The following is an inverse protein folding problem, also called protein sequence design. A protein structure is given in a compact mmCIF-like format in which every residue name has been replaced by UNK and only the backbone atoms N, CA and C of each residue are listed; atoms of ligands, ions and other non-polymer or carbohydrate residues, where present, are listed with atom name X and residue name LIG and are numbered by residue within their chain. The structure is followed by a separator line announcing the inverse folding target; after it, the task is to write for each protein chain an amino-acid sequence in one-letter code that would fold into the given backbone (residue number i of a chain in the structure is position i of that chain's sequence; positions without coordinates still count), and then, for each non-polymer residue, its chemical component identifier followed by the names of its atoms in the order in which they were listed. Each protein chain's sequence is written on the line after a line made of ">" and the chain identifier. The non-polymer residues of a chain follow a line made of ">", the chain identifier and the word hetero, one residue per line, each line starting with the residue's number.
data_IF_063818110369
#
_entry.id   IF_063818110369
#
_cell.length_a   1.000
_cell.length_b   1.000
_cell.length_c   1.000
_cell.angle_alpha   90.00
_cell.angle_beta   90.00
_cell.angle_gamma   90.00
#
_symmetry.space_group_name_H-M   'P 1'
#
loop_
_entity.id
_entity.type
_entity.pdbx_description
1 polymer ?
#
# COMPACT_ATOMS: atom_id res chain seq x y z
N UNK A 1 -12.74 51.52 5.66
CA UNK A 1 -13.12 50.89 4.27
C UNK A 1 -13.58 49.60 4.85
N UNK A 2 -15.18 49.72 5.69
CA UNK A 2 -15.46 48.39 6.02
C UNK A 2 -16.01 47.24 4.57
N UNK A 3 -15.24 46.73 4.27
CA UNK A 3 -16.48 46.09 2.92
C UNK A 3 -16.76 44.36 3.21
N UNK A 4 -17.63 44.60 3.98
CA UNK A 4 -18.66 43.05 4.04
C UNK A 4 -18.43 41.87 2.88
N UNK A 5 -17.17 41.18 3.41
CA UNK A 5 -17.06 39.83 2.78
C UNK A 5 -18.20 39.44 2.33
N UNK A 6 -18.50 39.07 1.46
CA UNK A 6 -19.82 38.13 0.59
C UNK A 6 -19.02 36.75 0.87
N UNK A 7 -20.73 36.35 0.77
CA UNK A 7 -20.53 34.63 1.22
C UNK A 7 -19.36 33.84 0.45
N UNK A 8 -18.61 33.01 0.90
CA UNK A 8 -18.08 32.12 0.21
C UNK A 8 -18.72 31.64 -0.65
N UNK A 9 -18.52 30.90 -2.20
CA UNK A 9 -18.82 30.28 -3.45
C UNK A 9 -18.96 28.63 -2.83
N UNK A 10 -17.94 28.04 -2.21
CA UNK A 10 -17.97 26.90 -1.61
C UNK A 10 -19.25 26.79 0.09
N UNK A 11 -20.16 25.81 0.11
CA UNK A 11 -21.15 25.52 1.02
C UNK A 11 -19.77 25.54 2.19
N UNK A 12 -20.10 26.04 3.43
CA UNK A 12 -19.30 26.20 4.65
C UNK A 12 -20.51 26.31 5.35
N UNK A 13 -20.24 25.57 6.85
CA UNK A 13 -21.19 25.60 7.83
C UNK A 13 -21.50 26.63 8.82
N UNK A 14 -22.43 27.45 8.79
CA UNK A 14 -22.56 28.74 10.11
C UNK A 14 -22.02 28.71 11.24
N UNK A 15 -21.58 27.73 11.54
CA UNK A 15 -20.21 27.69 13.03
C UNK A 15 -19.18 27.92 12.11
N UNK A 16 -18.66 27.41 11.00
CA UNK A 16 -17.07 27.80 10.51
C UNK A 16 -17.07 29.00 9.73
N UNK A 17 -18.31 29.77 9.38
CA UNK A 17 -18.38 31.58 8.57
C UNK A 17 -18.04 32.01 9.71
N UNK A 18 -18.78 31.87 10.96
CA UNK A 18 -18.54 32.79 12.61
C UNK A 18 -17.10 32.63 13.18
N UNK A 19 -16.57 31.23 12.83
CA UNK A 19 -15.08 30.73 13.22
C UNK A 19 -14.11 32.12 12.53
N UNK A 20 -14.68 32.14 10.96
CA UNK A 20 -13.93 33.10 9.99
C UNK A 20 -13.89 34.17 10.47
N UNK A 21 -14.62 34.91 10.83
CA UNK A 21 -15.13 36.09 11.37
C UNK A 21 -14.36 36.16 12.30
N UNK A 22 -14.41 35.54 13.76
CA UNK A 22 -13.57 35.74 14.71
C UNK A 22 -11.59 35.24 14.19
N UNK A 23 -11.54 34.93 13.17
CA UNK A 23 -9.91 34.88 12.82
C UNK A 23 -9.67 36.42 12.13
N UNK A 24 -10.35 36.78 10.90
CA UNK A 24 -10.82 38.03 10.30
C UNK A 24 -10.40 39.18 11.48
N UNK A 25 -11.02 39.56 12.62
CA UNK A 25 -10.78 40.11 14.19
C UNK A 25 -9.37 40.05 14.27
N UNK A 26 -9.08 38.79 14.62
CA UNK A 26 -7.46 38.54 15.08
C UNK A 26 -6.25 39.05 14.11
N UNK A 27 -6.58 39.07 12.66
CA UNK A 27 -5.73 39.60 11.99
C UNK A 27 -6.28 40.62 11.78
N UNK A 28 -7.14 41.30 12.16
CA UNK A 28 -7.42 42.58 11.82
C UNK A 28 -6.38 43.77 12.95
N UNK A 29 -7.27 43.40 14.40
CA UNK A 29 -6.55 43.21 15.64
C UNK A 29 -4.70 43.43 15.92
N UNK A 30 -4.17 42.23 14.84
CA UNK A 30 -2.88 42.31 14.58
C UNK A 30 -2.09 43.44 13.98
N UNK A 31 -2.49 43.27 12.61
CA UNK A 31 -2.37 44.45 11.88
C UNK A 31 -2.25 46.00 12.57
N UNK A 32 -2.94 46.35 13.30
CA UNK A 32 -3.24 47.96 14.05
C UNK A 32 -2.83 47.86 15.67
N UNK A 33 -2.17 46.25 16.09
CA UNK A 33 -1.58 46.68 17.63
C UNK A 33 -0.89 47.55 17.94
N UNK A 34 0.31 47.60 17.06
CA UNK A 34 1.53 48.67 16.90
C UNK A 34 0.99 50.68 17.10
N UNK A 35 -0.20 50.52 15.94
CA UNK A 35 -1.27 52.03 15.93
C UNK A 35 -1.87 51.53 17.63
N UNK A 36 -2.46 50.71 18.44
CA UNK A 36 -3.29 50.76 19.38
C UNK A 36 -2.51 51.15 20.31
N UNK A 37 -1.04 50.47 20.46
CA UNK A 37 -0.47 50.57 21.44
C UNK A 37 0.46 51.96 21.29
N UNK A 38 0.54 53.20 20.05
CA UNK A 38 1.04 54.35 20.11
C UNK A 38 0.26 55.83 20.37
N UNK A 39 -1.13 55.07 20.51
CA UNK A 39 -2.29 56.42 20.95
C UNK A 39 -2.50 56.70 22.60
N UNK A 40 -2.44 57.79 22.63
CA UNK A 40 -2.03 58.13 24.36
C UNK A 40 -2.88 57.53 25.42
N UNK A 41 -3.11 56.69 26.11
CA UNK A 41 -3.76 56.42 27.23
C UNK A 41 -3.46 55.43 27.66
N UNK A 42 -4.33 55.02 28.73
CA UNK A 42 -3.33 53.97 29.54
C UNK A 42 -4.34 52.62 28.89
N UNK A 43 -3.09 52.04 28.78
CA UNK A 43 -3.74 50.66 27.72
C UNK A 43 -4.09 49.42 28.60
N UNK A 44 -5.68 49.29 28.20
CA UNK A 44 -6.51 48.43 28.12
C UNK A 44 -6.24 46.92 27.42
N UNK A 45 -6.07 45.58 28.41
CA UNK A 45 -5.97 44.51 27.59
C UNK A 45 -7.62 44.59 27.16
N UNK A 46 -6.91 43.83 25.62
CA UNK A 46 -8.10 43.85 24.69
C UNK A 46 -9.35 42.78 24.83
N UNK A 47 -10.50 43.29 24.97
CA UNK A 47 -11.48 42.40 25.15
C UNK A 47 -12.53 42.21 23.54
N UNK A 48 -12.70 41.07 23.45
CA UNK A 48 -13.17 40.60 22.02
C UNK A 48 -14.36 39.83 22.34
N UNK A 49 -15.42 40.47 21.53
CA UNK A 49 -16.85 39.41 21.68
C UNK A 49 -17.09 38.81 20.23
N UNK A 50 -18.43 37.89 20.66
CA UNK A 50 -18.62 36.66 19.66
C UNK A 50 -20.38 36.85 20.26
N UNK A 51 -21.05 36.09 19.57
CA UNK A 51 -22.19 35.85 19.91
C UNK A 51 -22.73 34.65 19.26
N UNK A 52 -21.43 33.58 18.77
CA UNK A 52 -21.38 32.30 18.89
C UNK A 52 -21.18 31.59 19.48
N UNK A 53 -21.39 30.88 20.58
CA UNK A 53 -21.05 29.98 22.10
C UNK A 53 -20.27 28.72 21.22
N UNK A 54 -20.57 28.59 19.97
CA UNK A 54 -19.75 27.35 19.39
C UNK A 54 -18.41 27.91 19.26
N UNK A 55 -18.64 28.87 18.43
CA UNK A 55 -17.20 29.45 18.78
C UNK A 55 -16.22 29.51 19.87
N UNK A 56 -16.93 30.41 20.56
CA UNK A 56 -15.99 30.34 22.10
C UNK A 56 -16.14 28.60 22.90
N UNK A 57 -16.87 28.10 22.53
CA UNK A 57 -16.59 26.49 22.86
C UNK A 57 -14.93 25.92 22.46
N UNK A 58 -15.12 26.40 20.81
CA UNK A 58 -13.88 25.79 20.66
C UNK A 58 -12.51 26.48 20.61
N UNK A 59 -12.71 27.63 20.62
CA UNK A 59 -11.62 28.95 21.46
C UNK A 59 -11.23 28.01 22.69
N UNK A 60 -12.10 27.63 23.34
CA UNK A 60 -11.72 27.30 24.75
C UNK A 60 -11.56 26.04 24.66
N UNK A 61 -11.67 24.79 23.59
CA UNK A 61 -11.24 23.53 23.32
C UNK A 61 -9.68 23.43 23.06
N UNK A 62 -8.69 22.80 23.09
CA UNK A 62 -8.01 22.11 23.05
C UNK A 62 -7.37 21.93 21.49
N UNK A 63 -6.77 22.97 20.86
CA UNK A 63 -6.59 22.73 19.29
C UNK A 63 -6.10 20.98 18.65
N UNK A 64 -5.93 20.84 19.67
CA UNK A 64 -5.42 18.90 19.16
C UNK A 64 -6.90 18.39 19.20
N UNK A 65 -8.13 18.37 19.82
CA UNK A 65 -8.89 17.79 20.09
C UNK A 65 -10.16 18.06 18.82
N UNK A 66 -9.78 19.26 18.12
CA UNK A 66 -10.66 19.67 17.33
C UNK A 66 -9.97 19.29 15.86
N UNK A 67 -11.16 19.01 14.91
CA UNK A 67 -11.22 18.93 13.31
C UNK A 67 -10.08 19.82 12.49
N UNK A 68 -9.30 19.28 11.85
CA UNK A 68 -8.12 19.83 11.25
C UNK A 68 -8.61 21.81 10.80
N UNK A 69 -9.50 21.89 9.62
CA UNK A 69 -10.42 22.66 9.75
C UNK A 69 -10.48 23.71 10.94
N UNK A 70 -11.00 23.21 11.95
CA UNK A 70 -11.66 24.10 13.16
C UNK A 70 -9.98 24.57 13.92
N UNK A 71 -9.44 23.21 14.17
CA UNK A 71 -7.68 23.06 14.76
C UNK A 71 -7.16 24.14 13.90
N UNK A 72 -6.99 24.82 12.96
CA UNK A 72 -5.87 25.22 11.99
C UNK A 72 -6.48 26.94 12.62
N UNK A 73 -7.62 27.23 12.98
CA UNK A 73 -8.19 28.27 12.87
C UNK A 73 -8.07 29.19 14.26
N UNK A 74 -8.15 28.13 15.53
CA UNK A 74 -8.52 28.33 16.34
C UNK A 74 -6.83 28.37 17.02
N UNK A 75 -6.15 27.71 16.71
CA UNK A 75 -4.75 27.83 17.04
C UNK A 75 -4.15 29.31 16.39
N UNK A 76 -4.72 29.98 15.30
CA UNK A 76 -3.86 31.09 14.56
C UNK A 76 -4.79 31.92 15.72
N UNK A 77 -5.98 32.56 15.99
CA UNK A 77 -6.83 33.40 16.46
C UNK A 77 -6.31 33.40 18.24
N UNK A 78 -5.59 32.00 18.90
CA UNK A 78 -4.92 32.06 19.95
C UNK A 78 -3.85 31.90 20.29
N UNK A 79 -3.06 32.14 19.32
CA UNK A 79 -1.56 32.48 18.89
C UNK A 79 -1.57 33.96 19.19
N UNK A 80 -3.00 35.21 18.37
CA UNK A 80 -2.38 36.30 18.47
C UNK A 80 -3.09 37.14 19.42
N UNK A 81 -4.09 36.29 19.84
CA UNK A 81 -4.94 37.47 20.74
C UNK A 81 -5.59 36.75 21.93
N UNK A 82 -4.97 35.57 22.48
CA UNK A 82 -4.97 34.75 23.81
C UNK A 82 -6.48 34.21 23.85
N UNK A 83 -6.91 33.26 24.69
CA UNK A 83 -8.04 32.62 25.46
C UNK A 83 -8.82 33.74 25.58
N UNK A 84 -8.34 34.11 26.85
CA UNK A 84 -9.09 34.52 28.21
C UNK A 84 -9.53 36.34 27.67
N UNK A 85 -9.29 36.55 26.05
CA UNK A 85 -9.67 37.76 25.64
C UNK A 85 -10.95 37.46 25.26
N UNK A 86 -11.65 36.80 24.83
CA UNK A 86 -13.32 36.40 24.34
C UNK A 86 -13.74 36.61 25.30
N UNK A 87 -15.20 37.04 24.74
CA UNK A 87 -15.98 37.31 25.61
C UNK A 87 -17.85 36.75 25.01
N UNK A 88 -18.35 35.96 25.35
CA UNK A 88 -19.94 36.09 24.83
C UNK A 88 -20.43 37.69 24.89
N UNK A 89 -21.40 37.93 23.04
CA UNK A 89 -22.45 39.26 23.66
C UNK A 89 -23.82 38.47 22.94
N UNK A 90 -24.79 39.08 23.13
CA UNK A 90 -25.97 38.19 22.42
C UNK A 90 -26.14 38.84 21.35
N UNK A 91 -26.74 38.11 20.76
CA UNK A 91 -26.51 38.52 19.45
C UNK A 91 -27.93 39.52 18.57
N UNK A 92 -28.35 40.16 19.80
CA UNK A 92 -29.16 41.35 19.83
C UNK A 92 -28.13 42.60 20.16
N UNK A 93 -27.72 42.41 20.74
CA UNK A 93 -26.61 43.66 21.64
C UNK A 93 -25.43 43.70 20.63
N UNK A 94 -24.85 43.08 19.42
CA UNK A 94 -23.98 43.09 18.59
C UNK A 94 -24.35 43.64 17.75
N UNK A 95 -23.49 44.94 17.33
CA UNK A 95 -23.59 45.78 16.53
C UNK A 95 -22.52 45.38 14.94
N UNK A 96 -22.15 44.29 15.08
CA UNK A 96 -21.53 43.47 14.08
C UNK A 96 -22.62 42.95 13.14
N UNK A 97 -23.70 42.46 13.64
CA UNK A 97 -24.85 41.98 13.51
C UNK A 97 -25.62 43.05 12.04
N UNK A 98 -25.82 44.49 12.88
CA UNK A 98 -26.12 45.19 12.05
C UNK A 98 -25.67 45.71 10.77
N UNK A 99 -24.52 45.38 10.68
CA UNK A 99 -23.87 45.45 9.32
C UNK A 99 -23.65 44.27 8.14
N UNK A 100 -24.08 42.88 9.16
CA UNK A 100 -23.92 40.92 8.43
C UNK A 100 -25.35 41.14 7.95
N UNK A 101 -26.86 41.35 8.39
CA UNK A 101 -27.87 40.94 8.40
C UNK A 101 -28.43 42.19 7.32
N UNK A 102 -27.57 43.43 6.88
CA UNK A 102 -28.73 44.55 5.84
C UNK A 102 -29.03 45.19 7.18
N UNK A 103 -28.89 46.91 6.80
CA UNK A 103 -29.59 47.61 7.48
C UNK A 103 -29.79 48.93 6.20
N UNK A 104 -31.10 49.28 6.57
CA UNK A 104 -30.93 50.71 5.40
C UNK A 104 -30.39 51.58 6.02
N UNK A 105 -29.78 52.55 4.88
CA UNK A 105 -29.24 53.78 4.96
C UNK A 105 -29.86 54.91 5.88
N UNK A 106 -30.92 55.27 5.95
CA UNK A 106 -31.78 55.64 6.93
C UNK A 106 -31.93 55.11 8.16
N UNK A 107 -31.79 53.85 7.77
CA UNK A 107 -31.81 53.15 9.80
C UNK A 107 -30.86 53.37 10.26
N UNK A 108 -29.59 53.17 9.76
CA UNK A 108 -28.42 53.52 10.04
C UNK A 108 -28.24 55.11 10.50
N UNK A 109 -28.58 55.86 10.41
CA UNK A 109 -28.47 57.45 10.73
C UNK A 109 -28.53 57.40 12.12
N UNK A 110 -30.11 56.69 12.48
CA UNK A 110 -30.35 56.32 13.70
C UNK A 110 -29.89 55.43 14.72
N UNK A 111 -29.22 54.41 14.43
CA UNK A 111 -29.11 53.24 14.73
C UNK A 111 -27.70 53.26 15.82
N UNK A 112 -28.60 53.32 17.48
CA UNK A 112 -27.60 53.81 18.30
C UNK A 112 -26.74 52.85 18.69
N UNK A 113 -27.41 51.39 18.63
CA UNK A 113 -25.91 50.06 19.13
C UNK A 113 -25.03 50.15 17.83
N UNK A 114 -25.30 50.50 16.57
CA UNK A 114 -23.89 50.59 15.93
C UNK A 114 -22.59 51.63 16.29
N UNK A 115 -23.60 52.75 16.36
CA UNK A 115 -22.15 54.09 17.39
C UNK A 115 -22.00 54.36 18.06
N UNK A 116 -22.63 53.57 19.10
CA UNK A 116 -21.94 53.82 20.34
C UNK A 116 -22.19 52.48 21.20
N UNK A 117 -22.22 51.49 20.71
CA UNK A 117 -22.39 49.55 21.20
C UNK A 117 -23.88 49.75 22.25
N UNK A 118 -23.98 48.48 23.02
CA UNK A 118 -24.62 48.58 24.16
C UNK A 118 -24.07 49.42 24.69
N UNK A 119 -25.12 49.60 26.19
CA UNK A 119 -24.69 50.85 27.49
C UNK A 119 -24.00 50.13 28.05
N UNK A 120 -23.73 49.03 28.02
CA UNK A 120 -23.10 48.24 29.27
C UNK A 120 -21.63 48.40 29.26
N UNK A 121 -21.38 48.39 27.75
CA UNK A 121 -19.34 48.71 27.60
C UNK A 121 -19.15 50.15 27.94
N UNK A 122 -19.83 51.33 28.22
CA UNK A 122 -19.98 52.46 28.82
C UNK A 122 -19.76 52.18 30.31
N UNK A 123 -20.40 51.14 31.14
CA UNK A 123 -20.17 50.86 32.59
C UNK A 123 -18.52 50.17 32.75
N UNK A 124 -18.37 50.12 34.13
CA UNK A 124 -17.49 49.46 34.91
C UNK A 124 -16.99 48.17 34.19
N UNK A 125 -16.12 47.54 34.00
CA UNK A 125 -16.00 45.93 33.35
C UNK A 125 -16.30 44.91 35.08
N UNK A 126 -16.38 45.39 36.03
CA UNK A 126 -17.10 44.55 36.71
C UNK A 126 -18.73 45.03 36.82
N UNK A 127 -19.41 45.90 36.43
CA UNK A 127 -20.67 45.80 35.87
C UNK A 127 -20.84 45.09 34.19
N UNK A 128 -20.08 44.46 33.68
CA UNK A 128 -20.45 43.56 32.16
C UNK A 128 -20.65 42.70 32.94
N UNK A 129 -21.53 42.18 31.88
CA UNK A 129 -22.91 40.79 31.86
C UNK A 129 -21.40 39.81 32.24
N UNK A 130 -21.77 38.55 33.07
CA UNK A 130 -21.00 37.27 33.21
C UNK A 130 -21.00 36.30 32.08
N UNK A 131 -20.04 36.14 31.27
CA UNK A 131 -19.95 35.10 30.09
C UNK A 131 -19.90 33.69 30.81
N UNK A 132 -21.23 33.31 31.25
CA UNK A 132 -21.19 31.73 31.67
C UNK A 132 -20.73 30.96 30.43
N UNK A 133 -19.96 30.35 30.23
CA UNK A 133 -19.48 30.16 29.17
C UNK A 133 -20.43 28.05 29.11
N UNK A 134 -21.09 28.10 29.49
CA UNK A 134 -21.51 26.30 29.82
C UNK A 134 -20.58 25.73 28.55
N UNK A 135 -19.38 24.91 29.07
CA UNK A 135 -18.40 24.17 28.09
C UNK A 135 -19.46 22.69 27.48
N UNK A 136 -20.85 23.33 26.64
CA UNK A 136 -21.20 22.43 25.97
C UNK A 136 -20.49 20.84 25.75
N UNK A 137 -21.20 19.57 26.25
CA UNK A 137 -20.34 18.38 25.89
C UNK A 137 -20.24 17.62 24.65
N UNK A 138 -21.14 19.03 23.67
CA UNK A 138 -21.63 18.27 22.41
C UNK A 138 -21.07 19.71 21.27
N UNK A 139 -19.27 19.66 21.43
CA UNK A 139 -19.41 20.88 20.20
C UNK A 139 -19.13 20.05 19.01
N UNK A 140 -19.54 20.50 17.77
CA UNK A 140 -19.24 19.79 16.53
C UNK A 140 -17.58 19.91 16.38
N UNK A 141 -17.73 19.09 15.27
CA UNK A 141 -16.41 19.08 14.61
C UNK A 141 -14.84 18.43 15.97
N UNK A 142 -15.54 18.29 16.63
CA UNK A 142 -14.62 17.10 18.14
C UNK A 142 -13.90 16.35 16.81
N UNK A 143 -12.73 15.71 17.17
CA UNK A 143 -11.74 14.74 16.86
C UNK A 143 -12.38 13.09 17.58
N UNK A 144 -13.06 12.21 16.89
CA UNK A 144 -13.36 11.30 17.99
C UNK A 144 -12.14 10.83 18.56
N UNK A 145 -12.12 10.75 20.24
CA UNK A 145 -11.39 10.07 20.63
C UNK A 145 -10.92 8.82 20.33
N UNK A 146 -9.63 9.08 19.60
CA UNK A 146 -8.45 7.80 19.28
C UNK A 146 -9.31 6.78 20.74
N UNK A 147 -9.72 5.24 20.19
CA UNK A 147 -9.93 4.20 21.64
C UNK A 147 -9.04 4.19 22.24
N UNK A 148 -9.49 4.42 23.73
CA UNK A 148 -8.31 3.63 24.81
C UNK A 148 -8.11 2.53 24.10
N UNK A 149 -6.57 2.71 24.10
CA UNK A 149 -6.48 1.32 23.45
C UNK A 149 -6.37 0.32 24.42
N UNK A 150 -8.03 -0.29 24.24
CA UNK A 150 -8.30 -1.46 25.51
C UNK A 150 -7.08 -2.42 24.94
N UNK A 151 -6.16 -2.78 26.02
CA UNK A 151 -5.44 -4.06 25.91
C UNK A 151 -5.57 -5.02 26.19
N UNK A 152 -6.57 -5.39 24.85
CA UNK A 152 -7.92 -6.88 24.68
C UNK A 152 -6.36 -7.85 25.07
N UNK A 153 -6.42 -8.20 26.42
CA UNK A 153 -5.72 -9.68 27.08
C UNK A 153 -5.55 -10.23 25.48
N UNK A 154 -4.77 -10.60 25.63
CA UNK A 154 -3.96 -11.52 24.38
C UNK A 154 -4.50 -12.58 24.81
N UNK A 155 -5.43 -13.48 24.02
CA UNK A 155 -6.29 -14.66 23.95
C UNK A 155 -4.74 -15.86 23.63
N UNK A 156 -4.82 -16.17 25.46
CA UNK A 156 -3.32 -17.85 25.24
C UNK A 156 -3.84 -18.73 23.92
N UNK A 157 -4.64 -19.08 23.56
CA UNK A 157 -4.44 -19.71 22.28
C UNK A 157 -4.39 -19.20 21.19
N UNK A 158 -4.08 -18.12 21.04
CA UNK A 158 -4.00 -17.63 19.62
C UNK A 158 -2.18 -17.39 19.85
N UNK A 159 -1.81 -16.65 20.94
CA UNK A 159 -0.43 -16.86 21.85
C UNK A 159 0.41 -18.14 21.47
N UNK A 160 -0.48 -19.34 21.79
CA UNK A 160 -0.18 -20.50 21.33
C UNK A 160 0.32 -20.97 20.14
N UNK A 161 -1.16 -20.04 19.25
CA UNK A 161 -0.91 -20.67 17.99
C UNK A 161 -0.08 -20.22 16.90
N UNK A 162 0.27 -18.59 17.60
CA UNK A 162 1.67 -18.35 17.21
C UNK A 162 3.13 -19.03 16.80
N UNK A 163 3.69 -19.70 17.78
CA UNK A 163 4.63 -20.68 18.26
C UNK A 163 4.48 -21.64 17.25
N UNK A 164 3.81 -21.91 16.39
CA UNK A 164 3.85 -22.87 15.55
C UNK A 164 4.34 -22.42 13.72
N UNK A 165 4.93 -23.18 13.16
CA UNK A 165 5.70 -22.98 11.91
C UNK A 165 5.37 -23.92 10.73
N UNK A 166 4.02 -25.14 10.95
CA UNK A 166 3.48 -25.67 10.38
C UNK A 166 2.23 -25.61 10.25
N UNK A 167 1.17 -25.42 9.52
CA UNK A 167 0.49 -25.63 9.62
C UNK A 167 -0.89 -27.30 9.93
N UNK A 168 -0.12 -28.14 9.18
CA UNK A 168 -0.61 -29.56 9.67
C UNK A 168 -0.40 -29.71 10.94
N UNK A 169 1.26 -29.06 11.80
CA UNK A 169 1.32 -29.73 13.22
C UNK A 169 0.47 -28.67 13.62
N UNK A 170 -0.09 -27.49 13.59
CA UNK A 170 -0.32 -26.58 14.46
C UNK A 170 -2.20 -27.66 14.40
N UNK A 171 -2.63 -27.91 12.91
CA UNK A 171 -3.82 -28.54 13.26
C UNK A 171 -4.18 -29.71 14.10
N UNK A 172 -3.20 -30.49 13.36
CA UNK A 172 -3.04 -31.64 14.26
C UNK A 172 -2.78 -31.90 15.98
N UNK A 173 -2.45 -30.84 16.49
CA UNK A 173 -2.06 -30.47 17.70
C UNK A 173 -3.35 -30.17 18.56
N UNK A 174 -4.24 -28.79 17.75
CA UNK A 174 -5.34 -28.42 17.80
C UNK A 174 -6.53 -29.81 18.41
N UNK A 175 -6.65 -30.25 17.38
CA UNK A 175 -7.09 -32.43 16.94
C UNK A 175 -6.86 -33.13 18.33
N UNK A 176 -5.69 -32.93 18.76
CA UNK A 176 -5.41 -34.20 19.54
C UNK A 176 -5.86 -33.47 20.92
N UNK A 177 -5.70 -31.94 21.41
CA UNK A 177 -6.66 -31.26 22.50
C UNK A 177 -8.34 -31.19 22.42
N UNK A 178 -8.55 -31.38 21.34
CA UNK A 178 -10.20 -31.51 20.80
C UNK A 178 -10.13 -32.89 21.72
N UNK A 179 -9.94 -33.43 21.20
CA UNK A 179 -9.73 -34.95 21.25
C UNK A 179 -9.82 -35.24 23.31
N UNK A 180 -8.52 -34.53 23.62
CA UNK A 180 -8.31 -34.68 25.19
C UNK A 180 -9.66 -34.26 25.29
N UNK A 181 -10.09 -33.38 25.69
CA UNK A 181 -11.20 -32.47 25.91
C UNK A 181 -12.51 -33.11 26.29
N UNK A 182 -12.41 -33.97 24.34
CA UNK A 182 -13.83 -35.02 24.40
C UNK A 182 -13.79 -36.04 25.66
N UNK A 183 -12.43 -36.71 25.50
CA UNK A 183 -12.61 -37.72 26.09
C UNK A 183 -12.64 -37.35 27.75
N UNK A 184 -11.96 -36.48 27.97
CA UNK A 184 -12.29 -36.05 29.86
C UNK A 184 -13.41 -35.64 30.00
N UNK A 185 -14.28 -35.29 29.21
CA UNK A 185 -15.93 -34.64 29.39
C UNK A 185 -16.77 -36.34 29.54
N UNK A 186 -16.12 -37.10 28.99
CA UNK A 186 -16.86 -38.53 28.96
C UNK A 186 -16.77 -39.84 29.90
N UNK A 187 -15.55 -39.75 30.65
CA UNK A 187 -15.47 -40.83 31.20
C UNK A 187 -16.22 -41.05 32.14
N UNK A 188 -16.47 -42.35 31.76
CA UNK A 188 -17.91 -43.65 32.39
C UNK A 188 -18.89 -43.16 31.84
N UNK A 189 -19.44 -42.06 31.02
CA UNK A 189 -20.58 -42.02 30.33
C UNK A 189 -20.89 -43.24 29.79
N UNK A 190 -22.42 -44.20 30.07
CA UNK A 190 -22.46 -44.91 29.56
C UNK A 190 -22.67 -45.21 28.11
N UNK A 191 -23.35 -43.63 27.48
CA UNK A 191 -23.93 -42.99 26.36
C UNK A 191 -22.62 -42.83 25.50
N UNK A 192 -21.46 -42.94 25.22
CA UNK A 192 -20.30 -42.04 25.03
C UNK A 192 -18.75 -42.82 24.65
N UNK A 193 -18.63 -43.57 23.15
CA UNK A 193 -17.54 -44.04 23.21
C UNK A 193 -15.87 -43.30 23.65
N UNK A 194 -14.93 -43.81 24.15
CA UNK A 194 -13.99 -42.86 24.20
C UNK A 194 -13.41 -42.31 22.76
N UNK A 195 -12.98 -41.63 22.31
CA UNK A 195 -11.99 -41.29 20.91
C UNK A 195 -10.52 -42.06 20.81
N UNK A 196 -9.98 -43.17 20.67
CA UNK A 196 -8.61 -43.83 20.28
C UNK A 196 -8.20 -43.60 19.00
N UNK A 197 -6.62 -43.89 18.79
CA UNK A 197 -6.60 -44.12 17.78
C UNK A 197 -5.82 -43.13 16.84
N UNK A 198 -5.55 -43.37 15.40
CA UNK A 198 -5.25 -42.29 15.00
C UNK A 198 -6.26 -40.88 14.61
N UNK A 199 -6.01 -39.99 14.47
CA UNK A 199 -7.03 -38.70 14.16
C UNK A 199 -7.93 -38.93 12.91
N UNK A 200 -8.86 -38.94 12.73
CA UNK A 200 -9.99 -38.55 12.20
C UNK A 200 -9.76 -37.78 11.34
N UNK A 201 -10.58 -37.75 9.89
CA UNK A 201 -11.00 -36.82 8.97
C UNK A 201 -11.80 -35.51 9.72
N UNK A 202 -12.79 -36.06 10.45
CA UNK A 202 -13.89 -34.64 11.02
C UNK A 202 -12.84 -34.39 12.29
N UNK A 203 -12.36 -35.08 13.25
CA UNK A 203 -11.48 -34.29 14.18
C UNK A 203 -10.34 -33.49 13.64
N UNK A 204 -9.67 -34.05 12.69
CA UNK A 204 -8.96 -32.62 11.73
C UNK A 204 -10.15 -31.46 11.30
N UNK A 205 -11.14 -31.87 10.50
CA UNK A 205 -11.83 -30.97 10.20
C UNK A 205 -12.23 -29.41 11.34
N UNK A 206 -13.11 -30.25 12.87
CA UNK A 206 -13.26 -29.92 13.26
C UNK A 206 -12.09 -28.85 14.27
N UNK A 207 -10.65 -29.09 14.29
CA UNK A 207 -9.56 -28.46 14.85
C UNK A 207 -9.39 -27.46 13.62
N UNK A 208 -9.49 -27.52 12.53
CA UNK A 208 -9.44 -26.49 11.64
C UNK A 208 -10.42 -25.61 11.66
N UNK A 209 -11.72 -25.73 12.07
CA UNK A 209 -12.64 -24.39 12.40
C UNK A 209 -12.31 -23.95 13.57
N UNK A 210 -11.87 -25.06 14.37
CA UNK A 210 -11.78 -24.32 16.06
C UNK A 210 -10.58 -23.28 15.68
N UNK A 211 -9.62 -23.40 14.72
CA UNK A 211 -8.61 -22.32 14.55
C UNK A 211 -9.23 -21.05 13.62
N UNK A 212 -9.77 -21.48 12.97
CA UNK A 212 -10.47 -20.39 11.86
C UNK A 212 -11.43 -19.15 13.09
N UNK A 213 -12.17 -20.22 14.01
CA UNK A 213 -13.26 -19.64 14.62
C UNK A 213 -12.34 -18.35 15.91
N UNK A 214 -11.22 -19.13 16.43
CA UNK A 214 -10.42 -17.98 17.60
C UNK A 214 -9.61 -17.02 16.65
N UNK A 215 -9.66 -17.48 15.95
CA UNK A 215 -8.70 -16.00 14.78
C UNK A 215 -10.23 -14.94 14.02
N UNK A 216 -11.03 -15.78 13.79
CA UNK A 216 -12.19 -14.74 13.29
C UNK A 216 -12.72 -13.97 14.82
N UNK A 217 -13.11 -14.59 15.75
CA UNK A 217 -13.11 -14.36 16.85
C UNK A 217 -12.67 -12.70 17.71
N UNK A 218 -10.94 -13.15 17.09
CA UNK A 218 -10.07 -11.96 17.55
C UNK A 218 -9.95 -10.83 16.74
N UNK A 219 -9.77 -11.22 15.69
CA UNK A 219 -9.93 -9.90 14.46
C UNK A 219 -11.02 -9.17 13.81
N UNK A 220 -11.95 -10.22 14.29
CA UNK A 220 -13.41 -9.29 13.52
C UNK A 220 -14.28 -9.02 14.44
N UNK A 221 -14.53 -9.40 15.58
CA UNK A 221 -15.14 -9.60 16.89
C UNK A 221 -14.98 -9.13 18.19
N UNK A 222 -13.88 -8.33 18.08
CA UNK A 222 -13.13 -8.05 19.68
C UNK A 222 -13.41 -9.53 20.71
N UNK A 223 -13.28 -10.65 20.36
CA UNK A 223 -13.26 -11.56 21.32
C UNK A 223 -14.73 -12.31 21.71
N UNK A 224 -15.70 -11.37 20.86
CA UNK A 224 -16.71 -11.92 21.29
C UNK A 224 -17.13 -13.26 20.15
N UNK A 225 -18.22 -13.92 20.51
CA UNK A 225 -18.64 -14.48 18.96
C UNK A 225 -19.22 -14.18 17.98
N UNK A 226 -19.11 -14.84 16.85
CA UNK A 226 -19.17 -14.19 15.57
C UNK A 226 -20.87 -13.61 15.08
N UNK A 227 -21.16 -12.60 15.45
CA UNK A 227 -22.22 -11.79 15.53
C UNK A 227 -22.70 -11.62 13.31
N UNK A 228 -24.07 -11.68 12.99
CA UNK A 228 -24.56 -11.33 11.84
C UNK A 228 -24.83 -9.85 11.53
N UNK A 229 -24.77 -8.86 12.67
CA UNK A 229 -25.40 -7.92 12.10
C UNK A 229 -23.74 -6.98 12.38
N UNK A 230 -22.82 -7.23 13.04
CA UNK A 230 -21.99 -7.00 13.46
C UNK A 230 -20.86 -6.44 12.11
N UNK A 231 -20.71 -8.58 11.04
CA UNK A 231 -20.14 -8.69 10.12
C UNK A 231 -20.79 -7.85 9.06
N UNK A 232 -22.11 -7.53 8.57
CA UNK A 232 -22.86 -7.15 7.75
C UNK A 232 -22.11 -5.87 7.92
N UNK A 233 -22.12 -4.88 8.88
CA UNK A 233 -21.48 -3.65 8.93
C UNK A 233 -20.18 -3.72 8.61
N UNK A 234 -19.28 -4.71 8.85
CA UNK A 234 -17.69 -5.04 8.76
C UNK A 234 -17.40 -4.75 7.22
N UNK A 235 -18.19 -5.67 6.41
CA UNK A 235 -17.72 -6.29 5.28
C UNK A 235 -19.37 -5.83 4.38
N UNK A 236 -20.03 -4.62 4.19
CA UNK A 236 -21.35 -4.81 3.34
C UNK A 236 -20.98 -5.43 1.85
N UNK A 237 -19.75 -5.25 1.51
CA UNK A 237 -19.83 -5.67 0.13
C UNK A 237 -19.38 -7.16 -0.20
N UNK A 238 -18.95 -7.81 0.83
CA UNK A 238 -19.20 -9.23 0.49
C UNK A 238 -20.20 -10.63 1.03
N UNK A 239 -21.39 -9.39 1.22
CA UNK A 239 -22.76 -10.19 1.49
C UNK A 239 -22.55 -10.95 2.89
N UNK A 240 -21.80 -10.81 3.78
CA UNK A 240 -20.80 -11.86 5.14
C UNK A 240 -22.20 -12.58 5.39
N UNK A 241 -22.01 -13.87 5.79
CA UNK A 241 -23.04 -14.39 6.46
C UNK A 241 -22.25 -15.82 7.75
N UNK A 242 -23.15 -15.67 8.58
CA UNK A 242 -22.52 -16.53 9.48
C UNK A 242 -23.37 -18.33 9.14
N UNK A 243 -22.20 -19.23 9.02
CA UNK A 243 -23.09 -20.79 8.80
C UNK A 243 -23.13 -21.31 9.57
N UNK A 244 -23.74 -22.56 9.53
CA UNK A 244 -23.99 -23.43 10.88
C UNK A 244 -23.19 -23.95 11.84
N UNK A 245 -21.49 -23.87 11.50
CA UNK A 245 -20.28 -24.08 11.71
C UNK A 245 -20.03 -22.94 12.61
N UNK A 246 -20.71 -21.62 13.23
CA UNK A 246 -20.73 -20.55 13.22
C UNK A 246 -19.67 -20.00 12.85
N UNK A 247 -19.00 -20.48 11.65
CA UNK A 247 -17.83 -19.52 10.69
C UNK A 247 -18.32 -18.47 9.89
N UNK A 248 -17.77 -17.33 9.96
CA UNK A 248 -18.03 -16.26 9.21
C UNK A 248 -17.57 -16.68 7.62
N UNK A 249 -18.08 -16.03 6.54
CA UNK A 249 -18.03 -16.69 5.30
C UNK A 249 -18.57 -15.87 4.64
N UNK A 250 -18.00 -15.59 3.18
CA UNK A 250 -18.03 -14.65 2.54
C UNK A 250 -19.40 -15.33 1.56
N UNK A 251 -20.51 -14.07 1.15
CA UNK A 251 -21.85 -14.90 0.15
C UNK A 251 -21.35 -14.11 -1.07
N UNK A 252 -22.11 -14.96 -1.90
CA UNK A 252 -22.04 -14.29 -3.31
C UNK A 252 -23.16 -15.08 -4.32
N UNK A 253 -22.99 -14.81 -5.58
CA UNK A 253 -23.83 -14.78 -6.90
C UNK A 253 -23.54 -16.75 -7.31
N UNK A 254 -22.42 -17.85 -6.61
CA UNK A 254 -22.43 -18.46 -7.01
C UNK A 254 -22.88 -19.35 -6.15
N UNK A 255 -24.19 -19.28 -5.53
CA UNK A 255 -25.18 -20.14 -4.46
C UNK A 255 -25.73 -20.96 -5.44
N UNK A 256 -26.13 -21.21 -6.89
CA UNK A 256 -27.33 -22.00 -7.25
C UNK A 256 -26.23 -22.72 -8.24
N UNK A 257 -24.90 -22.54 -8.29
CA UNK A 257 -23.66 -23.17 -9.40
C UNK A 257 -23.49 -24.72 -8.41
N UNK A 258 -23.12 -25.74 -9.30
CA UNK A 258 -22.72 -27.02 -8.91
C UNK A 258 -21.41 -27.07 -8.36
N UNK A 259 -20.94 -26.32 -7.65
CA UNK A 259 -19.80 -26.14 -6.59
C UNK A 259 -19.75 -26.92 -5.17
N UNK A 260 -18.25 -26.85 -4.61
CA UNK A 260 -18.42 -27.23 -3.39
C UNK A 260 -19.04 -25.97 -2.55
N UNK A 261 -19.60 -26.19 -1.37
CA UNK A 261 -20.21 -25.20 -0.44
C UNK A 261 -18.82 -24.34 -0.21
N UNK A 262 -17.64 -24.74 0.14
CA UNK A 262 -16.20 -23.85 0.20
C UNK A 262 -16.04 -23.14 -0.85
N UNK A 263 -16.73 -22.96 -2.31
CA UNK A 263 -16.13 -22.56 -3.33
C UNK A 263 -17.22 -21.52 -3.64
N UNK A 264 -18.11 -22.02 -3.40
CA UNK A 264 -19.36 -20.71 -3.40
C UNK A 264 -19.00 -20.21 -2.22
N UNK A 265 -18.80 -20.07 -1.00
CA UNK A 265 -19.39 -19.73 -0.03
C UNK A 265 -18.08 -19.68 0.78
N UNK A 266 -16.61 -18.82 0.54
CA UNK A 266 -14.85 -19.09 0.55
C UNK A 266 -15.64 -18.47 2.29
N UNK A 267 -14.65 -19.12 3.43
CA UNK A 267 -14.40 -18.40 4.45
C UNK A 267 -13.66 -17.63 4.29
N UNK A 268 -14.18 -16.54 5.28
CA UNK A 268 -13.32 -14.98 5.51
C UNK A 268 -12.15 -15.19 6.69
N UNK A 269 -11.00 -14.56 6.21
CA UNK A 269 -9.75 -14.69 6.88
C UNK A 269 -8.89 -13.54 7.38
N UNK A 270 -8.63 -13.21 8.46
CA UNK A 270 -7.70 -12.16 7.91
C UNK A 270 -6.56 -11.61 7.62
N UNK A 271 -5.86 -11.05 6.79
CA UNK A 271 -4.47 -10.78 6.84
C UNK A 271 -3.21 -11.20 7.41
N UNK A 272 -3.93 -10.37 8.56
CA UNK A 272 -2.43 -9.78 9.76
C UNK A 272 -2.33 -10.96 10.24
N UNK A 273 -3.39 -12.38 10.23
CA UNK A 273 -3.10 -13.10 11.35
C UNK A 273 -1.98 -14.46 11.63
N UNK A 274 -1.64 -15.14 12.40
CA UNK A 274 -0.51 -15.93 12.00
C UNK A 274 -0.77 -17.12 11.33
N UNK A 275 -2.30 -17.67 11.25
CA UNK A 275 -2.94 -18.46 11.09
C UNK A 275 -2.65 -18.57 9.17
N UNK A 276 -3.43 -17.52 9.29
CA UNK A 276 -3.44 -16.79 7.45
C UNK A 276 -2.54 -16.54 6.70
N UNK A 277 -0.81 -16.78 7.57
CA UNK A 277 0.48 -16.78 7.28
C UNK A 277 1.09 -17.96 7.13
N UNK A 278 0.89 -19.56 8.17
CA UNK A 278 1.41 -20.76 7.77
C UNK A 278 0.49 -21.52 6.82
N UNK A 279 -1.02 -21.02 7.01
CA UNK A 279 -1.83 -21.38 5.80
C UNK A 279 -1.36 -21.34 4.14
N UNK A 280 -0.84 -20.04 4.19
CA UNK A 280 -0.31 -19.79 3.02
C UNK A 280 0.92 -20.20 2.36
N UNK A 281 1.78 -20.68 3.16
CA UNK A 281 3.17 -21.04 3.21
C UNK A 281 2.33 -22.28 3.11
N UNK A 282 1.57 -23.10 3.82
CA UNK A 282 1.34 -24.71 3.67
C UNK A 282 1.16 -25.18 2.32
N UNK A 283 0.22 -24.04 2.02
CA UNK A 283 -0.34 -24.10 0.19
C UNK A 283 0.77 -23.92 -0.62
N UNK A 284 1.52 -22.82 -0.50
CA UNK A 284 2.82 -22.62 -1.45
C UNK A 284 3.35 -23.75 -1.37
N UNK A 285 3.76 -24.57 -0.40
CA UNK A 285 4.18 -25.83 -0.40
C UNK A 285 3.76 -26.82 -0.90
N UNK A 286 2.77 -27.33 -0.36
CA UNK A 286 1.99 -28.99 -1.00
C UNK A 286 1.83 -28.57 -2.57
N UNK A 287 1.13 -27.56 -3.16
CA UNK A 287 1.15 -26.85 -4.61
C UNK A 287 2.95 -26.23 -5.58
N UNK A 288 3.28 -27.36 -5.10
CA UNK A 288 5.26 -27.00 -5.87
C UNK A 288 5.63 -25.57 -6.38
N UNK A 289 5.35 -24.94 -4.99
CA UNK A 289 5.69 -23.69 -5.35
C UNK A 289 4.91 -22.65 -6.46
N UNK A 290 3.78 -22.48 -6.54
CA UNK A 290 2.93 -21.79 -7.90
C UNK A 290 3.35 -20.69 -7.61
N UNK A 291 3.39 -20.04 -9.17
CA UNK A 291 3.25 -18.74 -9.37
C UNK A 291 2.22 -17.62 -8.26
N UNK A 292 2.07 -16.49 -8.17
CA UNK A 292 1.13 -15.53 -7.45
C UNK A 292 0.10 -15.69 -7.78
N UNK A 293 -0.28 -15.63 -9.05
CA UNK A 293 -1.83 -16.41 -9.39
C UNK A 293 -2.64 -17.24 -9.24
N UNK A 294 -1.60 -18.12 -9.20
CA UNK A 294 -1.83 -19.70 -9.33
C UNK A 294 -2.20 -20.38 -8.23
N UNK A 295 -1.36 -19.30 -6.90
CA UNK A 295 -1.01 -19.68 -5.04
C UNK A 295 -2.91 -18.80 -5.15
N UNK A 296 -3.23 -17.65 -5.67
CA UNK A 296 -3.83 -16.72 -4.97
C UNK A 296 -5.52 -17.50 -6.22
N UNK A 297 -5.25 -18.25 -7.06
CA UNK A 297 -6.89 -19.05 -7.35
C UNK A 297 -6.86 -20.20 -6.89
N UNK A 298 -5.85 -21.00 -5.80
CA UNK A 298 -6.12 -22.25 -5.16
C UNK A 298 -6.81 -21.74 -3.16
N UNK A 299 -5.96 -20.42 -3.08
CA UNK A 299 -6.35 -20.37 -1.73
C UNK A 299 -8.09 -20.07 -1.82
N UNK A 300 -8.42 -19.32 -3.06
CA UNK A 300 -9.60 -19.00 -3.45
C UNK A 300 -10.66 -19.78 -3.54
N UNK A 301 -10.03 -20.93 -3.83
CA UNK A 301 -11.12 -22.68 -3.84
C UNK A 301 -11.67 -22.71 -2.08
N UNK A 302 -11.39 -22.08 -0.91
CA UNK A 302 -11.72 -22.19 0.49
C UNK A 302 -11.67 -20.99 0.88
N UNK A 303 -11.14 -19.99 1.11
CA UNK A 303 -10.40 -18.90 1.59
C UNK A 303 -10.99 -17.53 0.74
N UNK A 304 -11.46 -16.54 1.49
CA UNK A 304 -11.40 -15.25 1.15
C UNK A 304 -10.58 -14.64 2.13
N UNK A 305 -9.49 -14.06 1.62
CA UNK A 305 -8.60 -12.97 2.77
C UNK A 305 -8.71 -11.81 1.95
N UNK A 306 -8.68 -10.80 2.63
CA UNK A 306 -8.59 -9.49 2.05
C UNK A 306 -6.95 -8.94 1.78
N UNK A 307 -6.55 -7.98 0.15
CA UNK A 307 -5.32 -7.80 0.17
C UNK A 307 -4.49 -9.39 0.26
N UNK A 308 -5.31 -10.28 -0.08
CA UNK A 308 -4.51 -11.46 -0.29
C UNK A 308 -3.35 -11.64 -1.69
N UNK A 309 -3.54 -10.72 -2.51
CA UNK A 309 -2.14 -10.98 -3.61
C UNK A 309 -1.11 -10.34 -3.39
N UNK A 310 -1.14 -9.28 -2.13
CA UNK A 310 0.43 -8.78 -1.21
C UNK A 310 0.83 -9.75 0.03
N UNK A 311 -0.14 -10.67 0.40
CA UNK A 311 0.51 -11.39 1.31
C UNK A 311 1.18 -12.28 0.87
N UNK A 312 0.76 -13.02 -0.33
CA UNK A 312 0.92 -13.99 -1.14
C UNK A 312 2.27 -13.64 -1.97
N UNK A 313 2.85 -12.45 -2.59
CA UNK A 313 4.09 -12.22 -2.89
C UNK A 313 4.62 -11.58 -1.34
N UNK A 314 4.59 -11.10 -0.60
CA UNK A 314 5.52 -11.11 0.33
C UNK A 314 5.98 -12.73 0.91
N UNK A 315 5.10 -13.34 0.80
CA UNK A 315 5.45 -15.66 1.77
C UNK A 315 6.51 -15.83 0.64
N UNK A 316 5.78 -15.55 -0.94
CA UNK A 316 7.01 -15.93 -1.93
C UNK A 316 8.13 -15.95 -2.00
N UNK A 317 8.29 -14.47 -1.41
CA UNK A 317 9.62 -13.49 -1.79
C UNK A 317 10.28 -14.32 -0.61
N UNK A 318 9.85 -14.56 0.92
CA UNK A 318 10.30 -14.96 2.02
C UNK A 318 11.05 -16.67 1.71
N UNK A 319 10.75 -17.16 0.36
CA UNK A 319 10.41 -18.94 0.37
C UNK A 319 11.78 -18.82 -0.25
N UNK A 320 13.15 -19.88 0.77
CA UNK A 320 14.19 -19.62 -0.29
C UNK A 320 14.21 -20.56 -0.93
N UNK A 321 13.11 -21.60 -1.53
CA UNK A 321 13.47 -22.49 -2.67
C UNK A 321 13.15 -21.69 -3.59
N UNK A 322 11.98 -20.53 -3.62
CA UNK A 322 11.55 -19.86 -4.38
C UNK A 322 13.05 -18.44 -4.71
N UNK A 323 13.74 -18.26 -3.49
CA UNK A 323 14.77 -17.19 -3.50
C UNK A 323 15.97 -18.23 -4.52
N UNK A 324 15.75 -19.14 -4.37
CA UNK A 324 17.27 -20.11 -5.34
C UNK A 324 17.30 -20.44 -6.60
N UNK A 325 15.74 -20.85 -6.76
CA UNK A 325 15.33 -20.91 -8.16
C UNK A 325 15.02 -19.64 -9.36
N UNK A 326 14.80 -18.53 -8.50
CA UNK A 326 14.97 -17.49 -9.05
C UNK A 326 16.74 -16.48 -9.26
N UNK A 327 17.20 -17.26 -10.49
CA UNK A 327 18.29 -16.94 -10.43
C UNK A 327 18.80 -15.83 -11.03
N UNK A 328 19.67 -15.15 -10.32
CA UNK A 328 20.11 -13.45 -10.79
C UNK A 328 20.28 -13.45 -12.60
N UNK A 329 19.38 -13.07 -13.26
CA UNK A 329 19.94 -12.60 -14.46
C UNK A 329 21.07 -11.51 -14.28
N UNK A 330 22.25 -11.51 -13.85
CA UNK A 330 22.95 -9.71 -13.75
C UNK A 330 22.96 -9.69 -15.56
N UNK A 331 22.09 -8.75 -15.89
CA UNK A 331 22.30 -7.95 -17.29
C UNK A 331 24.10 -7.22 -17.50
N UNK A 332 24.72 -8.04 -18.27
CA UNK A 332 25.92 -7.24 -18.79
C UNK A 332 25.50 -5.72 -19.15
N UNK A 333 26.29 -4.89 -18.79
CA UNK A 333 26.46 -3.40 -19.29
C UNK A 333 26.94 -4.08 -20.88
N UNK A 334 25.97 -3.28 -21.56
CA UNK A 334 26.73 -3.81 -23.03
C UNK A 334 27.92 -2.91 -23.46
N UNK A 335 29.04 -2.84 -23.98
CA UNK A 335 30.47 -2.30 -24.13
C UNK A 335 30.46 -1.35 -25.07
N UNK A 336 30.82 -0.40 -25.39
CA UNK A 336 30.75 0.54 -26.12
C UNK A 336 31.29 -0.04 -27.56
N UNK A 337 30.69 -0.29 -28.99
CA UNK A 337 30.87 -0.44 -30.22
C UNK A 337 32.45 -0.17 -30.83
N UNK A 338 33.10 -0.67 -31.08
CA UNK A 338 34.68 -0.37 -31.35
C UNK A 338 34.68 0.82 -32.96
N UNK A 339 35.58 1.10 -32.55
CA UNK A 339 35.29 2.31 -33.73
C UNK A 339 35.70 1.63 -35.32
N UNK A 340 35.95 0.73 -35.46
CA UNK A 340 35.72 0.25 -36.84
C UNK A 340 34.58 -0.10 -37.53
N UNK A 341 33.51 -0.58 -36.68
CA UNK A 341 31.87 -0.79 -36.86
C UNK A 341 31.04 0.50 -36.91
N UNK A 342 31.81 1.68 -36.56
CA UNK A 342 31.16 2.92 -36.62
C UNK A 342 31.46 3.94 -37.93
N UNK A 343 32.77 3.93 -38.16
CA UNK A 343 34.04 4.19 -39.23
C UNK A 343 33.04 3.67 -40.37
N UNK A 344 32.84 4.79 -41.35
CA UNK A 344 32.37 4.48 -42.91
C UNK A 344 33.95 4.00 -43.63
N UNK A 345 33.86 3.29 -44.37
CA UNK A 345 34.88 3.09 -45.38
C UNK A 345 34.87 1.52 -46.51
N UNK A 346 35.92 1.32 -47.00
CA UNK A 346 35.94 0.50 -48.04
C UNK A 346 35.34 -1.41 -47.14
N UNK A 347 34.63 -1.84 -48.34
CA UNK A 347 34.00 -3.15 -47.93
C UNK A 347 35.01 -3.61 -47.48
N UNK A 348 34.90 -5.10 -46.58
CA UNK A 348 36.24 -5.29 -45.97
C UNK A 348 37.73 -4.95 -45.56
N UNK A 349 37.43 -3.68 -45.55
CA UNK A 349 38.44 -2.84 -44.83
C UNK A 349 39.20 -3.49 -42.92
N UNK A 350 38.28 -4.05 -42.61
CA UNK A 350 37.80 -4.33 -40.96
C UNK A 350 37.20 -5.70 -41.24
N UNK A 351 37.71 -7.13 -40.99
CA UNK A 351 37.07 -8.16 -41.02
C UNK A 351 37.44 -9.00 -39.62
N UNK A 352 36.20 -9.44 -39.55
CA UNK A 352 35.98 -10.33 -38.42
C UNK A 352 36.20 -11.99 -39.24
N UNK A 353 36.99 -13.02 -38.37
CA UNK A 353 37.20 -14.09 -39.32
C UNK A 353 36.24 -15.34 -38.38
N UNK A 354 35.24 -16.02 -38.79
CA UNK A 354 34.98 -17.54 -37.86
C UNK A 354 34.88 -18.25 -38.37
N UNK A 355 34.71 -19.39 -38.15
CA UNK A 355 34.44 -21.02 -38.76
C UNK A 355 33.26 -21.40 -38.11
N UNK A 356 32.38 -21.36 -39.27
CA UNK A 356 31.06 -22.60 -39.30
C UNK A 356 31.36 -24.09 -39.61
N UNK A 357 30.83 -25.19 -38.73
CA UNK A 357 31.01 -26.34 -38.89
C UNK A 357 31.61 -27.41 -37.86
N UNK A 358 31.41 -28.56 -37.84
CA UNK A 358 31.78 -29.77 -38.81
C UNK A 358 30.48 -29.86 -40.03
N UNK A 359 30.81 -29.39 -41.02
CA UNK A 359 29.92 -30.36 -41.99
C UNK A 359 30.62 -31.47 -42.49
N UNK A 360 29.63 -32.43 -42.64
CA UNK A 360 29.82 -33.59 -43.64
C UNK A 360 29.92 -33.30 -45.04
N UNK A 361 30.86 -33.48 -45.85
CA UNK A 361 31.32 -33.63 -47.47
C UNK A 361 31.69 -35.26 -47.83
N UNK A 362 30.53 -35.48 -48.52
CA UNK A 362 31.15 -36.57 -49.64
C UNK A 362 32.26 -36.26 -50.15
N UNK A 363 33.84 -36.67 -50.78
CA UNK A 363 34.78 -36.83 -51.04
C UNK A 363 34.42 -37.18 -52.61
N UNK A 364 33.34 -38.18 -52.94
CA UNK A 364 32.80 -38.64 -54.55
C UNK A 364 32.02 -38.74 -54.35
N UNK A 365 31.34 -38.83 -55.86
CA UNK A 365 29.42 -39.28 -56.03
C UNK A 365 29.58 -40.51 -56.06
N UNK A 366 30.62 -41.38 -55.42
CA UNK A 366 30.54 -42.97 -55.19
C UNK A 366 29.23 -43.40 -54.28
N UNK A 367 28.60 -44.62 -54.28
CA UNK A 367 27.25 -44.74 -53.52
C UNK A 367 28.16 -45.45 -51.98
N UNK A 368 29.60 -45.30 -51.72
CA UNK A 368 30.42 -45.50 -50.32
C UNK A 368 31.06 -44.72 -50.72
N UNK A 369 31.33 -43.23 -51.18
CA UNK A 369 32.47 -42.43 -50.54
C UNK A 369 32.64 -41.80 -49.24
N UNK A 370 33.88 -41.98 -48.86
CA UNK A 370 34.30 -41.68 -47.59
C UNK A 370 33.48 -40.14 -47.17
N UNK A 371 33.09 -39.98 -46.14
CA UNK A 371 32.58 -38.66 -45.54
C UNK A 371 33.86 -37.86 -44.83
N UNK A 372 34.16 -36.87 -45.47
CA UNK A 372 35.24 -36.08 -44.58
C UNK A 372 34.79 -34.74 -43.98
N UNK A 373 35.19 -34.29 -42.83
CA UNK A 373 34.72 -33.03 -41.95
C UNK A 373 35.33 -31.96 -43.39
N UNK A 374 33.88 -31.04 -43.19
CA UNK A 374 34.56 -29.85 -43.85
C UNK A 374 34.07 -28.35 -42.75
N UNK A 375 34.31 -26.84 -43.24
CA UNK A 375 34.35 -26.02 -42.35
C UNK A 375 33.86 -24.67 -42.90
N UNK A 376 33.81 -24.05 -42.83
CA UNK A 376 33.37 -23.01 -43.74
C UNK A 376 33.67 -21.53 -42.74
N UNK A 377 35.00 -20.76 -43.29
CA UNK A 377 35.66 -19.89 -42.97
C UNK A 377 34.50 -18.60 -43.16
N UNK A 378 33.98 -17.82 -42.18
CA UNK A 378 33.01 -16.69 -42.62
C UNK A 378 34.16 -15.17 -42.31
N UNK A 379 34.30 -14.67 -43.51
CA UNK A 379 34.87 -13.09 -43.42
C UNK A 379 33.89 -12.32 -43.70
N UNK A 380 33.42 -11.58 -42.19
CA UNK A 380 32.40 -10.60 -42.07
C UNK A 380 33.12 -9.34 -42.26
N UNK A 381 32.93 -8.57 -43.01
CA UNK A 381 32.92 -7.37 -42.34
C UNK A 381 32.18 -6.65 -41.78
N UNK A 382 32.97 -5.58 -40.73
CA UNK A 382 32.78 -4.96 -39.60
C UNK A 382 31.85 -4.00 -39.61
N UNK A 383 32.54 -3.16 -41.01
CA UNK A 383 31.25 -1.92 -41.93
C UNK A 383 30.13 -2.28 -41.96
N UNK A 384 30.37 -2.85 -42.95
CA UNK A 384 28.44 -3.49 -43.57
C UNK A 384 27.91 -4.68 -43.32
N UNK A 385 28.50 -5.76 -42.76
CA UNK A 385 28.09 -6.49 -42.22
C UNK A 385 27.86 -7.85 -43.10
N UNK A 386 28.85 -7.41 -44.56
CA UNK A 386 28.80 -8.43 -46.15
C UNK A 386 29.78 -9.60 -45.16
N UNK A 387 29.10 -11.10 -45.83
CA UNK A 387 30.05 -11.85 -45.47
C UNK A 387 30.52 -12.24 -46.93
N UNK A 388 31.78 -13.14 -46.65
CA UNK A 388 32.60 -13.56 -47.54
C UNK A 388 33.05 -15.36 -46.96
N UNK A 389 32.49 -16.21 -47.95
CA UNK A 389 32.68 -17.54 -47.36
C UNK A 389 33.61 -18.13 -48.14
N UNK A 390 34.41 -19.33 -47.81
CA UNK A 390 35.04 -19.71 -47.98
C UNK A 390 34.98 -21.54 -47.26
N UNK A 391 35.02 -22.28 -48.58
CA UNK A 391 35.19 -23.59 -47.76
C UNK A 391 36.79 -24.06 -47.28
N UNK A 392 36.77 -24.91 -46.58
CA UNK A 392 37.96 -25.15 -45.85
C UNK A 392 38.12 -26.46 -45.35
N UNK A 393 39.17 -27.81 -45.37
CA UNK A 393 38.67 -29.06 -44.96
C UNK A 393 38.98 -29.47 -43.63
N UNK A 394 40.31 -28.27 -43.24
CA UNK A 394 40.28 -28.58 -41.72
C UNK A 394 40.21 -27.28 -40.97
N UNK A 395 40.41 -27.44 -39.65
CA UNK A 395 40.67 -25.91 -39.03
C UNK A 395 42.53 -26.41 -38.48
N UNK A 396 43.10 -25.85 -39.39
CA UNK A 396 44.45 -25.45 -39.41
C UNK A 396 44.78 -24.22 -40.02
N UNK A 397 46.07 -24.16 -39.39
CA UNK A 397 46.55 -22.07 -39.99
C UNK A 397 46.95 -22.52 -41.43
N UNK A 398 47.05 -23.58 -42.07
CA UNK A 398 48.18 -23.86 -43.38
C UNK A 398 46.58 -23.45 -43.99
N UNK A 399 45.00 -24.03 -43.78
CA UNK A 399 44.02 -24.26 -44.51
C UNK A 399 43.26 -22.54 -44.54
N UNK A 400 43.24 -22.28 -43.17
CA UNK A 400 43.13 -20.89 -43.25
C UNK A 400 44.01 -19.21 -44.26
N UNK A 401 45.39 -19.97 -44.13
CA UNK A 401 46.13 -18.95 -45.27
C UNK A 401 45.85 -19.10 -46.42
N UNK A 402 45.53 -20.10 -46.98
CA UNK A 402 44.99 -20.50 -48.08
C UNK A 402 43.59 -19.78 -48.75
N UNK A 403 42.68 -20.13 -47.43
CA UNK A 403 41.16 -19.39 -47.72
C UNK A 403 41.92 -18.11 -46.92
N UNK A 404 42.68 -17.58 -46.98
CA UNK A 404 42.46 -16.03 -46.66
C UNK A 404 43.20 -15.44 -48.12
N UNK A 405 44.30 -16.38 -48.94
CA UNK A 405 45.10 -15.46 -49.89
C UNK A 405 44.34 -15.69 -51.14
N UNK A 406 42.62 -16.56 -51.17
CA UNK A 406 41.29 -16.62 -51.94
C UNK A 406 40.96 -15.19 -51.70
N UNK A 407 40.63 -15.07 -50.13
CA UNK A 407 39.80 -13.69 -50.03
C UNK A 407 40.01 -12.90 -50.54
N UNK A 408 41.82 -12.32 -50.28
CA UNK A 408 42.23 -11.32 -50.26
C UNK A 408 42.34 -10.91 -51.56
N UNK A 409 42.73 -12.44 -52.83
CA UNK A 409 42.93 -12.07 -54.26
C UNK A 409 41.56 -11.30 -54.62
N UNK A 410 39.99 -11.60 -54.08
CA UNK A 410 38.83 -11.65 -54.39
C UNK A 410 38.04 -9.56 -53.79
N UNK A 411 38.58 -9.87 -52.49
CA UNK A 411 38.20 -8.73 -51.78
C UNK A 411 38.89 -7.52 -51.67
N UNK A 412 40.48 -7.79 -51.92
CA UNK A 412 41.20 -6.65 -51.51
C UNK A 412 42.49 -6.98 -50.19
N UNK A 413 43.44 -6.41 -49.72
CA UNK A 413 43.88 -6.67 -48.60
C UNK A 413 43.13 -5.80 -47.56
N UNK A 414 42.71 -6.53 -45.85
CA UNK A 414 42.06 -5.73 -45.03
C UNK A 414 43.49 -4.49 -44.81
N UNK A 415 42.65 -3.51 -44.34
CA UNK A 415 43.48 -2.17 -44.00
C UNK A 415 43.81 -2.62 -42.48
N UNK A 416 43.50 -3.28 -41.57
CA UNK A 416 43.51 -3.55 -39.82
C UNK A 416 43.12 -4.84 -39.55
N UNK A 417 43.41 -5.20 -38.49
CA UNK A 417 44.25 -6.76 -38.12
C UNK A 417 42.74 -7.49 -38.06
N UNK A 418 43.05 -8.46 -38.52
CA UNK A 418 41.77 -9.90 -38.56
C UNK A 418 41.21 -10.37 -36.70
N UNK A 419 39.95 -9.95 -36.78
CA UNK A 419 39.48 -10.30 -35.04
C UNK A 419 38.78 -11.84 -34.76
N UNK A 420 39.59 -12.62 -34.56
CA UNK A 420 38.78 -14.12 -33.88
C UNK A 420 38.46 -13.89 -32.46
N UNK A 421 36.99 -14.88 -32.75
CA UNK A 421 36.35 -14.97 -31.35
C UNK A 421 37.51 -16.23 -30.96
N UNK A 422 37.60 -17.17 -31.46
CA UNK A 422 38.77 -17.92 -31.30
C UNK A 422 40.83 -17.95 -30.87
N UNK A 423 41.20 -18.71 -29.69
CA UNK A 423 42.09 -18.12 -29.52
C UNK A 423 43.28 -19.27 -29.88
N UNK A 424 42.72 -20.55 -31.04
CA UNK A 424 43.35 -21.50 -31.70
C UNK A 424 44.38 -20.95 -32.59
N UNK A 425 43.93 -19.56 -33.24
CA UNK A 425 44.61 -19.25 -34.53
C UNK A 425 45.86 -18.33 -34.25
N UNK A 426 45.87 -18.24 -33.07
CA UNK A 426 47.11 -17.10 -32.47
C UNK A 426 48.39 -17.83 -32.34
N UNK A 427 49.33 -19.05 -32.43
CA UNK A 427 50.43 -19.54 -32.57
C UNK A 427 51.22 -18.90 -33.32
N UNK A 428 51.90 -17.76 -33.84
CA UNK A 428 52.98 -17.54 -34.65
C UNK A 428 53.80 -18.57 -34.79
N UNK A 429 54.04 -19.25 -36.23
CA UNK A 429 55.33 -19.72 -36.60
C UNK A 429 56.53 -18.96 -36.15
N UNK A 430 57.14 -19.25 -35.00
CA UNK A 430 58.61 -18.66 -34.50
C UNK A 430 59.45 -19.33 -35.70
N UNK A 431 59.90 -18.09 -37.01
CA UNK A 431 60.96 -18.31 -37.79
C UNK A 431 61.08 -16.97 -38.26
#
# INVERSE_FOLDING_TARGET
>A
TAKSKLAPTKVISIPRLELCGALLLARLYQSISGLCTSLSGTPRPPVFYTDSTIVLGWLNTPSYGLKTFVSNRVTEITQVLGTSSWRHIRSEENPADSGSRGLLASELINHNLWWSGPGWLALLESEWPESLISLQQDLPEMKTPAALAVVELANPFLIWMSGFSSYNRLIRSVAWLNRWRYNTKHVGCCCCRMLTGPLTFDEIRKATVTCILAVQRRYFFHGKDPDQQIAAKLFPYLSPYIADDKVLRVGGRLALGSLSSDRKHPILLPTNSHFSIILIDHLHRIYLHPGPNQLQALVQLKFWIPSLRRLIRKRGFMCMTCYKSKGITISPQMGNLPKYRLDGGRAFSHVGVDFAGPFELRESLRRKAPLSKAYLCLYVCMATKAIHLEAVTRLSTDAFLASFQRFVSRRGLPAMSIQTTDQTLLERPDT
#
